data_IF_860457217585
#
_entry.id   IF_860457217585
#
_cell.length_a   1.000
_cell.length_b   1.000
_cell.length_c   1.000
_cell.angle_alpha   90.00
_cell.angle_beta   90.00
_cell.angle_gamma   90.00
#
_symmetry.space_group_name_H-M   'P 1'
#
loop_
_entity.id
_entity.type
_entity.pdbx_description
1 polymer ?
#
# COMPACT_ATOMS: atom_id res chain seq x y z
N UNK A 1 -11.65 10.87 -11.58
CA UNK A 1 -11.24 11.15 -9.92
C UNK A 1 -9.59 10.28 -10.12
N UNK A 2 -8.60 10.55 -9.90
CA UNK A 2 -7.18 10.32 -9.63
C UNK A 2 -6.76 9.22 -8.55
N UNK A 3 -6.55 8.22 -9.14
CA UNK A 3 -6.23 7.65 -7.77
C UNK A 3 -4.63 6.81 -7.88
N UNK A 4 -4.13 6.76 -6.62
CA UNK A 4 -2.55 6.60 -6.78
C UNK A 4 -2.29 5.42 -5.79
N UNK A 5 -1.97 4.28 -6.04
CA UNK A 5 -1.39 2.96 -5.84
C UNK A 5 0.40 3.87 -5.58
N UNK A 6 0.80 4.31 -4.16
CA UNK A 6 1.99 4.26 -4.34
C UNK A 6 2.36 3.08 -2.86
N UNK A 7 3.74 2.33 -3.64
CA UNK A 7 4.61 1.26 -2.85
C UNK A 7 5.93 1.52 -2.83
N UNK A 8 6.28 0.45 -2.26
CA UNK A 8 7.59 0.09 -1.83
C UNK A 8 7.69 -1.21 -1.91
N UNK A 9 8.10 -2.34 -2.68
CA UNK A 9 8.57 -3.51 -2.42
C UNK A 9 9.91 -3.90 -2.80
N UNK A 10 10.35 -4.60 -1.90
CA UNK A 10 12.31 -5.22 -2.17
C UNK A 10 12.25 -6.68 -2.98
N UNK A 11 11.05 -7.42 -2.85
CA UNK A 11 11.07 -8.41 -3.15
C UNK A 11 9.63 -9.12 -4.38
N UNK A 12 8.74 -8.24 -4.32
CA UNK A 12 7.55 -8.29 -4.95
C UNK A 12 6.50 -9.03 -4.66
N UNK A 13 6.28 -8.86 -3.30
CA UNK A 13 5.09 -9.10 -2.31
C UNK A 13 4.26 -7.96 -2.43
N UNK A 14 4.42 -6.81 -2.70
CA UNK A 14 3.97 -5.55 -2.06
C UNK A 14 3.75 -5.12 -3.45
N UNK A 15 4.09 -5.35 -4.50
CA UNK A 15 4.15 -5.58 -6.08
C UNK A 15 2.52 -5.80 -5.86
N UNK A 16 2.84 -7.19 -6.25
CA UNK A 16 1.68 -8.06 -6.55
C UNK A 16 0.24 -7.45 -5.72
N UNK A 17 0.48 -7.29 -4.44
CA UNK A 17 -1.01 -6.55 -3.71
C UNK A 17 -1.27 -5.07 -4.52
N UNK A 18 -0.38 -4.30 -4.75
CA UNK A 18 -0.36 -2.92 -5.62
C UNK A 18 -1.35 -3.47 -7.07
N UNK A 19 -1.02 -4.36 -7.33
CA UNK A 19 -1.38 -4.71 -8.56
C UNK A 19 -2.92 -5.43 -8.94
N UNK A 20 -3.33 -6.06 -7.38
CA UNK A 20 -5.08 -6.20 -7.12
C UNK A 20 -5.55 -4.73 -6.54
N UNK A 21 -4.81 -4.28 -5.85
CA UNK A 21 -5.41 -3.36 -5.20
C UNK A 21 -5.75 -2.13 -6.50
N UNK A 22 -5.09 -1.92 -7.51
CA UNK A 22 -5.03 -0.95 -8.61
C UNK A 22 -6.56 -1.79 -9.55
N UNK A 23 -6.23 -3.06 -9.32
CA UNK A 23 -7.39 -3.57 -10.19
C UNK A 23 -8.87 -2.79 -9.80
N UNK A 24 -9.01 -3.42 -8.27
CA UNK A 24 -9.99 -3.50 -7.36
C UNK A 24 -10.34 -1.90 -7.56
N UNK A 25 -9.54 -0.95 -7.30
CA UNK A 25 -9.53 0.54 -7.96
C UNK A 25 -10.31 1.25 -9.00
N UNK A 26 -9.77 0.36 -10.34
CA UNK A 26 -10.11 0.74 -11.71
C UNK A 26 -11.63 0.11 -12.09
N UNK A 27 -12.16 -0.82 -11.31
CA UNK A 27 -13.74 -1.37 -11.30
C UNK A 27 -14.32 -0.09 -10.66
N UNK A 28 -14.02 0.79 -10.38
CA UNK A 28 -15.37 2.00 -9.77
C UNK A 28 -14.62 2.82 -11.02
N UNK A 29 -16.35 3.94 -12.04
CA UNK A 29 -17.01 3.90 -12.60
C UNK A 29 -15.97 5.58 -12.81
N UNK A 30 -15.00 6.11 -13.83
CA UNK A 30 -14.62 7.73 -13.57
C UNK A 30 -13.11 7.55 -12.61
N UNK A 31 -12.85 6.04 -12.18
CA UNK A 31 -11.90 6.23 -11.48
C UNK A 31 -10.46 6.15 -12.53
N UNK A 32 -9.43 7.07 -12.56
CA UNK A 32 -8.14 6.66 -13.28
C UNK A 32 -6.77 6.45 -12.54
N UNK A 33 -6.16 4.85 -12.31
CA UNK A 33 -5.43 4.70 -11.40
C UNK A 33 -4.43 4.05 -11.83
N UNK A 34 -3.11 4.77 -11.36
CA UNK A 34 -1.94 4.97 -11.49
C UNK A 34 -0.60 3.66 -10.33
N UNK A 35 -0.17 3.32 -10.67
CA UNK A 35 0.99 2.84 -9.71
C UNK A 35 1.81 3.35 -9.50
N UNK A 36 2.45 4.06 -8.36
CA UNK A 36 4.30 4.42 -8.06
C UNK A 36 4.56 3.82 -7.71
N UNK A 37 6.19 3.73 -7.68
CA UNK A 37 7.38 3.04 -6.33
C UNK A 37 7.65 4.05 -5.61
N UNK A 38 8.08 4.60 -4.60
CA UNK A 38 8.87 5.30 -3.87
C UNK A 38 10.29 4.60 -4.35
N UNK A 39 11.32 6.12 -3.89
CA UNK A 39 12.47 5.80 -4.57
C UNK A 39 13.13 4.79 -3.66
N UNK A 40 14.32 4.31 -4.01
CA UNK A 40 15.31 3.17 -3.51
C UNK A 40 16.27 4.31 -2.57
N UNK A 41 16.41 3.62 -1.31
CA UNK A 41 17.30 4.46 -0.36
C UNK A 41 18.49 3.05 -0.13
N UNK A 42 18.48 2.39 -0.43
CA UNK A 42 19.61 1.16 0.04
C UNK A 42 20.67 1.20 -1.39
N UNK A 43 22.03 1.06 -1.45
CA UNK A 43 22.87 1.29 -2.37
C UNK A 43 22.88 0.10 -3.07
N UNK A 44 23.08 -0.05 -4.27
CA UNK A 44 23.03 -1.04 -5.20
C UNK A 44 23.65 -2.30 -4.60
N UNK A 45 24.70 -2.16 -4.49
CA UNK A 45 25.69 -3.21 -3.63
C UNK A 45 24.87 -3.80 -2.82
N UNK A 46 24.29 -3.64 -1.73
CA UNK A 46 23.38 -4.24 -0.64
C UNK A 46 22.33 -4.49 -1.48
N UNK A 47 21.59 -4.44 -2.75
CA UNK A 47 20.81 -5.04 -3.14
C UNK A 47 20.87 -6.02 -3.54
N UNK A 48 22.19 -6.24 -4.13
CA UNK A 48 23.02 -7.47 -4.98
C UNK A 48 22.91 -8.67 -3.69
N UNK A 49 23.45 -8.19 -2.58
CA UNK A 49 24.07 -9.05 -1.51
C UNK A 49 22.51 -9.14 -1.08
N UNK A 50 20.88 -9.11 -1.03
CA UNK A 50 20.19 -9.25 -0.31
C UNK A 50 19.26 -10.02 -1.73
N UNK A 51 19.70 -10.18 -3.29
CA UNK A 51 18.87 -11.20 -3.90
C UNK A 51 18.09 -10.00 -4.43
N UNK A 52 17.84 -8.81 -4.32
CA UNK A 52 16.72 -7.89 -4.47
C UNK A 52 16.51 -7.36 -5.64
N UNK A 53 17.63 -7.22 -7.04
CA UNK A 53 18.00 -6.83 -8.21
C UNK A 53 16.78 -7.21 -9.11
N UNK A 54 16.82 -8.40 -8.92
CA UNK A 54 16.20 -9.13 -10.09
C UNK A 54 14.52 -9.57 -10.04
N UNK A 55 13.74 -9.29 -8.43
CA UNK A 55 12.24 -9.32 -8.01
C UNK A 55 12.31 -7.31 -8.28
N UNK A 56 13.43 -6.68 -8.29
CA UNK A 56 12.78 -4.98 -8.62
C UNK A 56 12.88 -4.76 -10.03
N UNK A 57 13.16 -5.77 -11.00
CA UNK A 57 13.16 -5.48 -12.50
C UNK A 57 11.96 -5.86 -13.24
N UNK A 58 11.01 -6.50 -12.29
CA UNK A 58 9.77 -6.88 -12.68
C UNK A 58 8.64 -5.50 -13.35
N UNK A 59 9.09 -4.89 -11.72
CA UNK A 59 8.34 -3.11 -11.61
C UNK A 59 9.08 -2.50 -12.09
N UNK A 60 10.51 -1.96 -12.78
CA UNK A 60 11.17 -1.79 -12.91
C UNK A 60 10.29 -0.29 -13.98
N UNK A 61 9.47 -1.00 -14.51
CA UNK A 61 8.53 -0.21 -15.84
C UNK A 61 7.39 0.96 -14.74
N UNK A 62 7.25 0.85 -13.75
CA UNK A 62 6.24 1.38 -13.00
C UNK A 62 6.86 2.51 -12.92
N UNK A 63 6.03 3.71 -12.81
CA UNK A 63 7.36 5.49 -12.42
C UNK A 63 7.57 5.39 -10.98
N UNK A 64 8.48 5.96 -11.03
CA UNK A 64 9.05 6.79 -9.25
C UNK A 64 7.79 8.00 -9.43
N UNK A 65 7.60 7.79 -8.06
CA UNK A 65 6.76 8.99 -7.31
C UNK A 65 7.45 10.25 -6.82
N UNK A 66 7.35 11.49 -7.36
CA UNK A 66 7.90 12.44 -6.68
C UNK A 66 6.85 12.87 -5.40
N UNK A 67 7.28 13.50 -4.55
CA UNK A 67 6.41 13.83 -3.41
C UNK A 67 5.36 14.64 -4.12
N UNK A 68 5.35 15.59 -4.61
CA UNK A 68 5.05 16.34 -5.07
C UNK A 68 3.32 16.34 -5.43
N UNK A 69 3.63 14.72 -6.02
CA UNK A 69 2.60 14.27 -6.93
C UNK A 69 1.58 13.59 -6.00
N UNK A 70 1.72 13.32 -5.29
CA UNK A 70 0.62 12.74 -4.27
C UNK A 70 -0.61 14.20 -3.78
N UNK A 71 -0.27 15.42 -3.64
CA UNK A 71 -1.56 16.51 -4.29
C UNK A 71 -2.36 16.79 -5.11
N UNK A 72 -1.91 15.92 -6.20
CA UNK A 72 -2.67 15.60 -7.62
C UNK A 72 -3.98 14.51 -7.36
N UNK A 73 -3.67 13.35 -6.59
CA UNK A 73 -4.59 12.61 -6.39
C UNK A 73 -5.79 12.92 -5.25
N UNK A 74 -7.28 12.50 -5.66
CA UNK A 74 -8.49 12.43 -5.48
C UNK A 74 -8.07 10.93 -3.67
N UNK A 75 -7.16 10.35 -3.52
CA UNK A 75 -7.08 9.20 -2.95
C UNK A 75 -6.09 8.44 -3.31
N UNK A 76 -4.90 7.94 -2.61
CA UNK A 76 -3.50 7.44 -2.21
C UNK A 76 -3.80 5.94 -1.38
N UNK A 77 -3.42 5.41 -2.49
CA UNK A 77 -3.37 3.53 -1.34
C UNK A 77 -1.87 3.44 -0.87
N UNK A 78 -1.84 3.11 -0.23
CA UNK A 78 -0.14 3.00 0.19
C UNK A 78 0.13 1.17 0.66
N UNK A 79 1.39 0.98 -0.28
CA UNK A 79 1.59 -0.14 -0.24
C UNK A 79 3.07 -0.45 0.43
N UNK A 80 3.44 -0.87 1.87
CA UNK A 80 4.76 -1.39 2.66
C UNK A 80 5.30 -2.69 3.07
N UNK A 81 6.62 -3.17 2.95
CA UNK A 81 6.71 -4.26 3.51
C UNK A 81 6.77 -3.85 5.20
N UNK A 82 6.49 -4.56 6.11
CA UNK A 82 6.85 -4.13 7.42
C UNK A 82 7.98 -4.27 7.46
N UNK A 83 8.44 -3.50 8.89
CA UNK A 83 9.84 -3.55 9.40
C UNK A 83 9.69 -3.45 10.82
N UNK A 84 9.27 -4.47 11.65
CA UNK A 84 9.57 -4.39 12.68
C UNK A 84 8.33 -3.71 13.26
N UNK A 85 6.51 -4.34 12.49
CA UNK A 85 5.88 -3.57 13.09
C UNK A 85 5.16 -1.91 12.49
N UNK A 86 6.54 -1.35 11.23
CA UNK A 86 6.10 -0.17 10.94
C UNK A 86 6.63 -0.03 9.75
N UNK A 87 6.13 1.15 8.48
CA UNK A 87 6.45 0.61 7.43
C UNK A 87 7.76 0.87 7.27
N UNK A 88 8.56 0.68 5.99
CA UNK A 88 9.87 0.30 5.78
C UNK A 88 10.60 1.92 5.62
N UNK A 89 11.89 1.94 5.37
CA UNK A 89 13.05 3.14 5.61
C UNK A 89 12.37 3.96 4.20
N UNK A 90 12.36 3.54 3.06
CA UNK A 90 12.17 3.89 1.88
C UNK A 90 10.64 4.82 1.70
N UNK A 91 9.57 4.07 2.12
CA UNK A 91 8.45 4.57 2.58
C UNK A 91 8.54 5.77 3.34
N UNK A 92 9.00 5.54 4.76
CA UNK A 92 9.34 6.89 5.32
C UNK A 92 9.91 8.22 5.41
N UNK A 93 11.51 7.42 4.66
CA UNK A 93 12.27 8.96 3.96
C UNK A 93 11.52 9.64 2.61
N UNK A 94 10.30 8.82 2.09
CA UNK A 94 9.63 9.28 1.03
C UNK A 94 8.66 10.50 1.82
N UNK A 95 7.79 10.30 2.50
CA UNK A 95 6.75 10.57 3.27
C UNK A 95 7.44 11.38 4.62
N UNK A 96 8.38 11.33 4.91
CA UNK A 96 9.81 12.94 5.53
C UNK A 96 9.66 14.14 4.13
N UNK A 97 9.62 14.02 3.16
CA UNK A 97 9.58 14.91 2.12
C UNK A 97 8.77 15.87 2.03
N UNK A 98 7.22 15.21 2.72
CA UNK A 98 5.61 15.75 2.24
C UNK A 98 5.65 16.67 3.68
N UNK A 99 6.74 17.43 3.74
CA UNK A 99 6.98 19.09 3.94
C UNK A 99 6.09 19.88 3.81
N UNK A 100 6.25 20.21 2.67
CA UNK A 100 5.42 21.20 1.54
C UNK A 100 3.78 20.92 1.72
N UNK A 101 3.37 19.71 1.16
CA UNK A 101 2.31 18.94 0.90
C UNK A 101 1.70 19.43 2.83
N UNK A 102 2.39 19.34 3.23
CA UNK A 102 1.58 19.39 4.51
C UNK A 102 1.49 20.76 5.11
N UNK A 103 2.13 21.84 5.33
CA UNK A 103 2.06 23.26 4.94
C UNK A 103 1.06 23.55 4.29
N UNK A 104 0.69 23.39 3.29
CA UNK A 104 0.19 24.03 2.32
C UNK A 104 -1.59 23.07 2.51
N UNK A 105 -1.43 22.37 3.26
CA UNK A 105 -3.06 21.29 3.41
C UNK A 105 -3.43 20.74 2.16
N UNK A 106 -2.54 20.56 1.17
CA UNK A 106 -2.50 19.80 -0.23
C UNK A 106 -3.53 17.92 0.37
N UNK A 107 -3.24 17.18 1.24
CA UNK A 107 -3.57 15.95 1.27
C UNK A 107 -5.05 16.09 1.94
N UNK A 108 -5.38 17.50 2.90
CA UNK A 108 -6.84 17.82 4.00
C UNK A 108 -8.26 16.70 2.95
N UNK A 109 -8.42 16.33 3.69
CA UNK A 109 -9.63 15.67 3.07
C UNK A 109 -9.71 14.21 2.06
N UNK A 110 -8.55 14.16 1.39
CA UNK A 110 -8.54 13.21 0.41
C UNK A 110 -8.48 11.48 1.27
N UNK A 111 -8.63 10.85 0.56
CA UNK A 111 -8.78 9.72 0.65
C UNK A 111 -7.39 8.80 0.94
N UNK A 112 -7.11 8.33 2.47
CA UNK A 112 -5.92 7.56 2.43
C UNK A 112 -6.32 5.91 3.15
N UNK A 113 -5.38 4.87 2.42
CA UNK A 113 -5.72 3.95 2.52
C UNK A 113 -4.16 2.91 2.59
N UNK A 114 -3.99 2.26 3.39
CA UNK A 114 -2.69 1.48 3.73
C UNK A 114 -3.28 -0.11 3.03
N UNK A 115 -2.03 -1.00 2.60
CA UNK A 115 -2.26 -2.24 2.62
C UNK A 115 -0.36 -2.63 3.24
N UNK A 116 -0.12 -4.24 3.59
CA UNK A 116 1.32 -4.39 4.37
C UNK A 116 1.57 -5.99 3.34
N UNK A 117 2.52 -6.27 4.18
CA UNK A 117 3.01 -7.30 4.33
C UNK A 117 3.89 -8.27 5.67
N UNK A 118 3.99 -8.87 5.88
CA UNK A 118 4.81 -9.50 6.97
C UNK A 118 5.72 -10.93 6.42
N UNK A 119 6.47 -11.15 7.34
CA UNK A 119 7.08 -12.19 7.45
C UNK A 119 6.51 -13.86 8.00
N UNK A 120 6.05 -13.35 9.57
CA UNK A 120 5.06 -14.16 9.78
C UNK A 120 3.98 -13.72 10.34
N UNK A 121 2.75 -14.60 10.95
CA UNK A 121 1.48 -14.61 11.10
C UNK A 121 0.87 -12.87 11.61
N UNK A 122 1.63 -12.79 12.75
CA UNK A 122 1.79 -11.36 13.44
C UNK A 122 2.32 -10.49 13.76
N UNK A 123 3.47 -10.75 12.86
CA UNK A 123 5.00 -9.97 13.37
C UNK A 123 4.78 -8.57 12.35
N UNK A 124 3.25 -7.90 12.49
CA UNK A 124 2.64 -6.35 12.09
C UNK A 124 2.02 -6.29 11.16
N UNK A 125 1.37 -7.79 11.08
CA UNK A 125 0.26 -7.34 10.19
C UNK A 125 -1.13 -6.33 10.14
N UNK A 126 -0.75 -6.18 11.39
CA UNK A 126 -1.51 -5.00 11.87
C UNK A 126 -1.49 -3.69 12.16
N UNK A 127 0.04 -4.04 13.43
CA UNK A 127 0.61 -2.60 13.81
C UNK A 127 0.94 -2.00 12.58
N UNK A 128 1.46 -2.28 11.65
CA UNK A 128 2.29 -1.71 10.09
C UNK A 128 1.24 -0.74 9.73
N UNK A 129 -0.03 -1.24 9.68
CA UNK A 129 -1.24 -0.19 9.43
C UNK A 129 -1.83 1.03 10.02
N UNK A 130 -1.43 0.33 11.37
CA UNK A 130 -2.32 1.23 12.13
C UNK A 130 -0.48 2.47 12.66
N UNK A 131 0.15 1.98 12.85
CA UNK A 131 1.54 3.21 12.91
C UNK A 131 1.30 4.08 11.43
N UNK A 132 1.11 3.30 10.06
CA UNK A 132 1.15 4.54 8.82
C UNK A 132 -0.03 5.00 8.89
N UNK A 133 -1.30 4.98 9.43
CA UNK A 133 -2.38 5.87 9.47
C UNK A 133 -1.82 7.17 10.62
N UNK A 134 -1.16 7.10 11.54
CA UNK A 134 -0.64 7.84 12.37
C UNK A 134 -0.57 9.24 11.21
N UNK A 135 0.86 9.10 10.09
CA UNK A 135 1.42 9.75 8.85
C UNK A 135 -0.09 10.28 8.26
N UNK A 136 -0.80 9.57 7.80
CA UNK A 136 -1.84 9.56 7.09
C UNK A 136 -2.99 11.11 7.85
N UNK A 137 -3.23 10.89 9.08
CA UNK A 137 -3.82 11.65 10.10
C UNK A 137 -3.48 12.87 9.96
N UNK A 138 -1.92 13.10 10.29
CA UNK A 138 -1.00 14.19 10.55
C UNK A 138 -1.23 14.94 8.94
N UNK A 139 -0.93 14.67 7.54
CA UNK A 139 -1.46 14.87 6.60
C UNK A 139 -3.19 14.94 6.12
N UNK A 140 -4.22 15.23 7.13
CA UNK A 140 -5.18 15.30 7.28
C UNK A 140 -6.31 14.74 6.39
N UNK A 141 -5.81 13.21 5.81
CA UNK A 141 -6.52 12.33 5.12
C UNK A 141 -7.54 11.87 5.91
N UNK A 142 -8.58 11.25 5.05
CA UNK A 142 -9.86 10.62 5.29
C UNK A 142 -9.12 9.02 5.39
N UNK A 143 -9.32 8.04 6.44
CA UNK A 143 -8.62 6.88 6.24
C UNK A 143 -9.34 5.71 6.16
N UNK A 144 -9.64 5.23 5.17
CA UNK A 144 -10.69 4.09 5.04
C UNK A 144 -9.73 2.54 5.01
N UNK A 145 -10.17 1.54 5.41
CA UNK A 145 -9.59 0.66 5.55
C UNK A 145 -10.10 -0.91 4.90
N UNK A 146 -10.70 -1.68 5.81
CA UNK A 146 -10.84 -3.14 4.76
C UNK A 146 -12.21 -3.59 5.48
N UNK A 147 -13.59 -3.38 5.86
CA UNK A 147 -14.75 -3.77 5.70
C UNK A 147 -14.95 -5.37 5.75
N UNK A 148 -15.23 -5.64 7.06
CA UNK A 148 -15.92 -7.29 7.41
C UNK A 148 -16.78 -7.67 6.30
N UNK A 149 -17.21 -6.90 5.33
CA UNK A 149 -18.17 -7.01 4.10
C UNK A 149 -17.22 -7.62 3.43
N UNK A 150 -15.97 -7.75 3.42
CA UNK A 150 -15.14 -8.81 2.62
C UNK A 150 -14.56 -9.71 3.20
N UNK A 151 -16.00 -11.08 3.49
CA UNK A 151 -16.31 -12.19 4.41
C UNK A 151 -14.37 -12.86 4.65
N UNK A 152 -13.85 -12.91 3.67
CA UNK A 152 -12.39 -13.61 3.75
C UNK A 152 -11.30 -13.25 4.91
N UNK A 153 -12.10 -12.26 5.32
CA UNK A 153 -11.10 -11.35 7.30
C UNK A 153 -11.43 -12.58 8.02
N UNK A 154 -12.41 -13.48 7.15
CA UNK A 154 -13.29 -14.53 8.29
C UNK A 154 -12.56 -15.89 8.34
N UNK A 155 -11.90 -16.05 7.15
CA UNK A 155 -11.45 -17.21 6.83
C UNK A 155 -10.24 -17.92 8.03
N UNK A 156 -10.90 -19.48 8.56
CA UNK A 156 -10.08 -20.31 8.97
C UNK A 156 -9.29 -21.46 8.97
N UNK A 157 -9.93 -21.99 7.38
CA UNK A 157 -9.39 -22.91 6.72
C UNK A 157 -7.55 -22.71 6.08
N UNK A 158 -7.42 -21.55 5.89
CA UNK A 158 -6.02 -21.08 5.76
C UNK A 158 -5.63 -20.18 6.25
N UNK A 159 -3.88 -20.40 6.34
CA UNK A 159 -3.63 -19.25 6.70
C UNK A 159 -3.37 -18.14 5.49
N UNK A 160 -3.79 -16.85 5.99
CA UNK A 160 -3.99 -15.55 5.56
C UNK A 160 -4.03 -14.41 6.09
N UNK A 161 -3.41 -13.52 5.42
CA UNK A 161 -3.16 -11.86 5.60
C UNK A 161 -4.62 -11.67 5.76
N UNK A 162 -4.80 -10.27 5.83
CA UNK A 162 -5.87 -8.85 5.75
C UNK A 162 -6.15 -8.78 7.45
N UNK A 163 -6.89 -7.46 7.55
CA UNK A 163 -7.12 -7.36 8.84
C UNK A 163 -8.36 -5.79 8.59
N UNK A 164 -9.09 -5.55 9.58
CA UNK A 164 -9.63 -4.64 9.01
C UNK A 164 -9.31 -3.22 8.80
N UNK A 165 -7.83 -3.23 9.44
CA UNK A 165 -6.73 -1.57 8.89
C UNK A 165 -6.25 -1.78 7.67
N UNK A 166 -6.99 -3.18 7.07
CA UNK A 166 -6.06 -2.91 5.42
C UNK A 166 -5.70 -4.14 4.99
N UNK A 167 -5.57 -4.16 3.33
CA UNK A 167 -5.26 -6.00 3.00
C UNK A 167 -4.17 -6.22 3.40
N UNK A 168 -3.87 -7.35 3.67
CA UNK A 168 -2.05 -7.76 3.27
C UNK A 168 -1.85 -9.09 3.27
N UNK A 169 -0.25 -9.51 3.19
CA UNK A 169 -0.21 -10.68 2.43
C UNK A 169 1.04 -11.47 3.57
N UNK A 170 1.22 -13.08 3.30
CA UNK A 170 2.46 -13.01 4.45
C UNK A 170 3.36 -13.67 3.38
N UNK A 171 4.43 -13.68 3.41
CA UNK A 171 5.65 -14.00 2.95
C UNK A 171 6.11 -15.05 3.35
N UNK A 172 6.19 -15.24 4.47
CA UNK A 172 7.05 -16.39 5.14
C UNK A 172 8.84 -16.04 5.32
N UNK A 173 9.29 -17.04 5.78
CA UNK A 173 10.70 -16.63 7.04
C UNK A 173 11.43 -16.30 6.06
N UNK A 174 11.73 -17.10 4.44
CA UNK A 174 12.50 -16.83 3.31
C UNK A 174 12.24 -16.00 2.51
N UNK A 175 10.89 -15.38 2.80
CA UNK A 175 10.09 -14.30 1.68
C UNK A 175 9.45 -15.41 0.22
N UNK A 176 9.81 -16.79 0.64
CA UNK A 176 9.10 -17.53 -0.55
C UNK A 176 7.59 -17.85 -0.60
N UNK A 177 6.42 -17.37 0.36
CA UNK A 177 5.29 -17.41 0.34
C UNK A 177 4.37 -15.87 -0.50
N UNK A 178 4.30 -16.26 -1.80
CA UNK A 178 3.53 -15.29 -2.67
C UNK A 178 1.93 -15.12 -2.05
N UNK A 179 1.39 -13.90 -2.71
CA UNK A 179 -0.13 -13.70 -1.76
C UNK A 179 -0.92 -15.10 -2.29
N UNK A 180 -1.98 -15.41 -1.89
CA UNK A 180 -2.74 -15.82 -1.53
C UNK A 180 -4.20 -15.38 -2.24
N UNK A 181 -4.71 -16.01 -3.23
CA UNK A 181 -6.22 -15.35 -3.44
C UNK A 181 -7.02 -14.92 -2.68
N UNK A 182 -7.37 -15.53 -1.52
CA UNK A 182 -7.71 -14.40 -0.09
C UNK A 182 -7.40 -13.29 -0.03
N UNK A 183 -5.91 -13.38 -0.07
CA UNK A 183 -5.25 -11.90 -0.42
C UNK A 183 -5.42 -11.26 -1.35
N UNK A 184 -5.31 -11.46 -2.01
CA UNK A 184 -5.61 -10.51 -3.37
C UNK A 184 -7.27 -10.30 -3.57
N UNK A 185 -7.80 -10.84 -3.29
CA UNK A 185 -9.02 -10.88 -2.91
C UNK A 185 -9.47 -9.81 -2.22
N UNK A 186 -8.74 -9.98 -1.31
CA UNK A 186 -8.54 -8.29 -0.14
C UNK A 186 -8.42 -7.18 -0.69
N UNK A 187 -7.35 -7.11 -0.79
CA UNK A 187 -6.66 -5.90 -1.87
C UNK A 187 -7.63 -5.28 -2.53
N UNK A 188 -7.85 -6.04 -4.09
CA UNK A 188 -8.96 -5.88 -4.66
C UNK A 188 -10.06 -5.36 -4.14
N UNK A 189 -10.99 -5.71 -3.21
CA UNK A 189 -12.02 -5.27 -2.25
C UNK A 189 -11.71 -4.07 -2.05
N UNK A 190 -10.52 -4.02 -1.25
CA UNK A 190 -10.24 -2.57 -0.56
C UNK A 190 -9.91 -1.38 -1.74
N UNK A 191 -9.34 -1.46 -2.79
CA UNK A 191 -9.02 -0.91 -3.89
C UNK A 191 -10.50 -0.62 -4.41
N UNK A 192 -11.26 -1.53 -4.37
CA UNK A 192 -12.62 -1.02 -5.27
C UNK A 192 -13.10 0.14 -3.98
N UNK A 193 -13.10 -0.15 -2.86
CA UNK A 193 -13.97 0.28 -1.61
C UNK A 193 -13.18 1.76 -1.25
N UNK A 194 -12.12 2.07 -1.50
CA UNK A 194 -11.23 3.24 -1.37
C UNK A 194 -11.90 4.32 -2.64
N UNK A 195 -11.97 3.26 -3.26
CA UNK A 195 -12.50 4.36 -4.90
C UNK A 195 -13.76 4.83 -5.14
N UNK A 196 -14.73 4.15 -4.36
CA UNK A 196 -15.97 4.36 -4.18
C UNK A 196 -16.46 5.53 -3.10
N UNK A 197 -15.47 5.36 -1.86
CA UNK A 197 -15.45 6.44 -0.97
C UNK A 197 -15.05 7.85 -1.31
N UNK A 198 -13.86 7.35 -2.20
CA UNK A 198 -13.27 8.93 -2.71
C UNK A 198 -14.47 9.25 -3.71
N UNK A 199 -15.25 8.62 -4.21
CA UNK A 199 -16.03 8.98 -5.80
C UNK A 199 -17.53 9.82 -5.30
N UNK A 200 -17.61 9.49 -3.73
CA UNK A 200 -18.74 10.02 -3.19
C UNK A 200 -17.88 11.39 -2.68
N UNK A 201 -17.23 11.72 -2.11
CA UNK A 201 -16.53 12.93 -1.71
C UNK A 201 -15.69 13.50 -3.04
N UNK A 202 -15.19 13.23 -3.77
CA UNK A 202 -15.05 14.05 -4.85
C UNK A 202 -16.24 14.73 -5.26
N UNK A 203 -16.75 15.99 -5.32
CA UNK A 203 -17.44 16.64 -6.19
C UNK A 203 -16.94 17.53 -7.31
#
# INVERSE_FOLDING_TARGET
MKIYVVFYSMYGHIYKMAEAVAQGARSVAGAHVELRRVPETLPEAVLHKMGAIEPQKTFAHVPICSIEELGEADAIIFGTPTRFGNMCGQMRQFLDAAGKLWLSGKLIGKVGSVFCSSNTQHGGQETTLLTFMITLLHLGMVIVGLPYSFTGQMAVDEITGCSPYGASTIAGGAGERMPSEIELAGARFQGKHVASIAAKLSK
#
